data_IF_218491918429
#
_entry.id   IF_218491918429
#
_cell.length_a   1.000
_cell.length_b   1.000
_cell.length_c   1.000
_cell.angle_alpha   90.00
_cell.angle_beta   90.00
_cell.angle_gamma   90.00
#
_symmetry.space_group_name_H-M   'P 1'
#
loop_
_entity.id
_entity.type
_entity.pdbx_description
1 polymer ?
#
# COMPACT_ATOMS: atom_id res chain seq x y z
N UNK A 1 74.22 -43.37 -8.53
CA UNK A 1 73.55 -41.37 -8.31
C UNK A 1 72.23 -41.50 -9.14
N UNK A 2 71.22 -41.99 -8.57
CA UNK A 2 69.48 -41.88 -8.39
C UNK A 2 68.79 -41.98 -7.81
N UNK A 3 68.94 -41.35 -6.08
CA UNK A 3 68.10 -41.82 -5.29
C UNK A 3 67.58 -40.74 -4.56
N UNK A 4 67.71 -39.64 -5.24
CA UNK A 4 67.20 -37.94 -4.36
C UNK A 4 66.62 -37.13 -5.24
N UNK A 5 65.90 -38.17 -6.34
CA UNK A 5 64.65 -36.75 -6.61
C UNK A 5 63.33 -36.88 -6.60
N UNK A 6 63.57 -38.72 -6.10
CA UNK A 6 61.59 -38.98 -5.62
C UNK A 6 61.09 -38.30 -4.08
N UNK A 7 62.46 -37.52 -3.38
CA UNK A 7 61.76 -37.13 -2.20
C UNK A 7 61.21 -35.55 -2.35
N UNK A 8 62.35 -34.69 -3.64
CA UNK A 8 62.14 -33.41 -4.08
C UNK A 8 60.41 -33.45 -4.45
N UNK A 9 60.21 -34.34 -5.20
CA UNK A 9 59.09 -34.60 -5.70
C UNK A 9 57.83 -34.77 -4.93
N UNK A 10 57.89 -35.42 -3.95
CA UNK A 10 56.75 -36.09 -3.17
C UNK A 10 56.61 -34.32 -2.22
N UNK A 11 57.98 -33.08 -2.09
CA UNK A 11 57.71 -32.46 -1.16
C UNK A 11 56.95 -31.31 -2.00
N UNK A 12 56.75 -30.80 -3.15
CA UNK A 12 56.89 -29.97 -4.00
C UNK A 12 55.15 -30.36 -4.30
N UNK A 13 54.83 -31.80 -4.10
CA UNK A 13 53.59 -32.82 -4.07
C UNK A 13 52.34 -31.98 -3.03
N UNK A 14 53.27 -32.10 -1.76
CA UNK A 14 52.33 -32.32 -0.32
C UNK A 14 52.71 -30.32 -0.38
N UNK A 15 53.30 -29.04 -0.70
CA UNK A 15 53.21 -27.63 -0.79
C UNK A 15 52.15 -27.77 -1.92
N UNK A 16 51.78 -28.02 -2.85
CA UNK A 16 51.14 -27.63 -3.43
C UNK A 16 49.62 -28.57 -3.10
N UNK A 17 49.52 -29.09 -2.51
CA UNK A 17 48.29 -29.32 -2.20
C UNK A 17 47.32 -28.88 -0.42
N UNK A 18 48.91 -28.09 0.05
CA UNK A 18 48.37 -27.10 1.48
C UNK A 18 48.03 -25.59 0.99
N UNK A 19 48.47 -25.55 -0.28
CA UNK A 19 48.65 -24.22 -0.76
C UNK A 19 46.68 -24.12 -1.57
N UNK A 20 46.52 -25.24 -1.75
CA UNK A 20 44.72 -25.20 -2.27
C UNK A 20 44.04 -25.60 -1.22
N UNK A 21 44.09 -25.93 -0.03
CA UNK A 21 43.36 -26.12 1.15
C UNK A 21 42.99 -25.06 1.63
N UNK A 22 43.92 -23.67 1.80
CA UNK A 22 43.97 -22.50 2.18
C UNK A 22 42.89 -21.72 1.15
N UNK A 23 42.54 -21.52 -0.01
CA UNK A 23 41.45 -20.86 -0.78
C UNK A 23 40.16 -21.50 -0.48
N UNK A 24 39.54 -22.41 0.37
CA UNK A 24 38.23 -23.12 0.31
C UNK A 24 37.40 -22.68 1.23
N UNK A 25 38.42 -21.64 2.06
CA UNK A 25 37.79 -21.25 3.59
C UNK A 25 36.74 -20.43 3.72
N UNK A 26 37.28 -19.47 2.15
CA UNK A 26 36.72 -17.96 1.67
C UNK A 26 35.42 -17.56 1.57
N UNK A 27 34.25 -19.04 1.50
CA UNK A 27 33.27 -19.23 0.65
C UNK A 27 32.03 -19.47 1.54
N UNK A 28 32.63 -20.16 2.77
CA UNK A 28 31.23 -19.83 3.91
C UNK A 28 30.96 -17.79 4.62
N UNK A 29 31.57 -16.98 3.68
CA UNK A 29 30.93 -16.11 4.26
C UNK A 29 29.48 -15.34 3.93
N UNK A 30 28.69 -15.62 5.10
CA UNK A 30 27.92 -14.52 5.55
C UNK A 30 26.56 -15.07 4.58
N UNK A 31 25.82 -16.07 5.30
CA UNK A 31 24.48 -16.12 4.77
C UNK A 31 23.88 -14.53 6.07
N UNK A 32 24.43 -13.67 5.29
CA UNK A 32 24.02 -12.34 6.08
C UNK A 32 22.47 -12.91 6.81
N UNK A 33 22.29 -12.37 8.12
CA UNK A 33 21.35 -12.54 8.79
C UNK A 33 20.12 -11.89 7.95
N UNK A 34 19.31 -12.23 7.62
CA UNK A 34 18.40 -11.10 6.64
C UNK A 34 17.54 -10.77 7.85
N UNK A 35 16.84 -9.49 8.33
CA UNK A 35 17.60 -8.36 7.29
C UNK A 35 19.06 -7.90 7.71
N UNK A 36 20.01 -7.27 7.02
CA UNK A 36 21.28 -6.64 7.46
C UNK A 36 21.37 -5.50 7.43
N UNK A 37 19.86 -4.78 6.66
CA UNK A 37 20.10 -3.74 5.71
C UNK A 37 18.74 -2.90 5.91
N UNK A 38 18.57 -1.71 5.86
CA UNK A 38 17.82 -1.14 5.86
C UNK A 38 16.29 -1.66 5.17
N UNK A 39 15.14 -1.85 5.34
CA UNK A 39 14.17 -1.96 4.56
C UNK A 39 13.72 -1.24 4.00
N UNK A 40 12.62 -0.75 2.68
CA UNK A 40 11.85 -0.04 2.25
C UNK A 40 10.43 -0.34 1.92
N UNK A 41 9.28 -0.09 2.93
CA UNK A 41 8.10 0.09 2.68
C UNK A 41 7.37 0.84 2.16
N UNK A 42 7.17 0.33 0.85
CA UNK A 42 6.48 1.47 -0.36
C UNK A 42 5.02 1.43 0.09
N UNK A 43 4.42 2.88 0.39
CA UNK A 43 3.20 2.97 0.53
C UNK A 43 2.64 3.89 -0.83
N UNK A 44 1.66 3.23 -1.44
CA UNK A 44 1.14 3.77 -3.01
C UNK A 44 -0.10 5.01 -2.69
N UNK A 45 -0.14 5.29 -1.35
CA UNK A 45 -0.74 6.65 -1.50
C UNK A 45 -0.10 7.69 -0.30
N UNK A 46 -0.87 9.00 -0.18
CA UNK A 46 -0.70 9.74 0.95
C UNK A 46 -0.12 9.58 2.32
N UNK A 47 0.61 10.32 2.30
CA UNK A 47 0.66 9.90 3.95
C UNK A 47 -0.90 10.51 5.03
N UNK A 48 -0.86 10.12 6.19
CA UNK A 48 -2.18 10.35 6.68
C UNK A 48 -3.13 9.63 6.72
N UNK A 49 -3.24 8.91 5.83
CA UNK A 49 -4.72 7.77 5.36
C UNK A 49 -4.31 6.55 5.74
N UNK A 50 -5.06 5.19 6.23
CA UNK A 50 -5.46 4.14 6.67
C UNK A 50 -3.80 3.47 6.23
N UNK A 51 -3.64 3.18 5.06
CA UNK A 51 -2.75 2.55 4.79
C UNK A 51 -1.45 2.80 5.37
N UNK A 52 -0.83 4.16 5.32
CA UNK A 52 -0.08 5.12 6.06
C UNK A 52 0.04 4.81 7.56
N UNK A 53 -1.16 4.73 8.07
CA UNK A 53 -1.04 4.73 9.26
C UNK A 53 -0.83 2.91 9.94
N UNK A 54 -1.13 2.15 8.94
CA UNK A 54 -0.92 0.83 8.76
C UNK A 54 0.61 0.58 9.23
N UNK A 55 1.04 0.78 7.57
CA UNK A 55 2.15 1.21 7.16
C UNK A 55 2.98 1.20 8.21
N UNK A 56 3.30 2.38 9.20
CA UNK A 56 4.06 2.69 9.79
C UNK A 56 3.86 2.37 11.40
N UNK A 57 2.86 1.42 11.61
CA UNK A 57 2.77 0.76 12.81
C UNK A 57 3.43 -0.69 12.47
N UNK A 58 3.56 -1.06 11.43
CA UNK A 58 4.13 -2.50 11.22
C UNK A 58 5.72 -2.32 10.81
N UNK A 59 5.85 -1.01 10.49
CA UNK A 59 7.74 -0.70 10.04
C UNK A 59 8.08 -0.39 11.47
N UNK A 60 7.34 0.07 12.57
CA UNK A 60 7.72 0.21 14.02
C UNK A 60 7.83 -1.16 14.38
N UNK A 61 6.98 -2.07 14.48
CA UNK A 61 7.36 -3.77 14.81
C UNK A 61 8.05 -4.30 14.05
N UNK A 62 8.52 -4.94 13.01
CA UNK A 62 9.45 -5.44 12.71
C UNK A 62 10.74 -4.38 12.69
N UNK A 63 10.88 -2.94 12.63
CA UNK A 63 12.10 -2.35 13.38
C UNK A 63 12.72 -2.96 14.78
N UNK A 64 11.86 -3.51 15.73
CA UNK A 64 11.69 -3.55 16.88
C UNK A 64 12.36 -5.16 17.10
N UNK A 65 11.72 -6.05 15.98
CA UNK A 65 11.87 -7.65 16.10
C UNK A 65 12.77 -8.01 15.73
N UNK A 66 13.32 -7.10 14.19
CA UNK A 66 15.03 -7.03 13.10
C UNK A 66 16.01 -6.33 13.68
N UNK A 67 15.81 -5.28 14.43
CA UNK A 67 17.07 -4.42 14.62
C UNK A 67 16.72 -3.72 13.50
N UNK A 68 16.50 -3.87 12.67
CA UNK A 68 16.70 -2.99 11.48
C UNK A 68 15.58 -1.63 11.14
N UNK A 69 15.93 -0.60 10.42
CA UNK A 69 15.20 0.57 10.30
C UNK A 69 14.32 0.05 9.33
N UNK A 70 13.14 -0.03 9.27
CA UNK A 70 12.15 -0.27 8.07
C UNK A 70 11.41 1.31 7.67
N UNK A 71 12.02 1.66 6.11
CA UNK A 71 11.49 3.22 6.00
C UNK A 71 10.20 3.64 4.96
N UNK A 72 8.83 3.87 5.71
CA UNK A 72 7.81 3.92 4.95
C UNK A 72 8.15 5.28 3.92
N UNK A 73 8.00 5.07 2.65
CA UNK A 73 7.90 6.17 1.45
C UNK A 73 6.38 6.18 0.62
N UNK A 74 6.20 7.11 1.00
CA UNK A 74 4.97 7.17 0.35
C UNK A 74 5.06 7.68 -1.59
N UNK A 75 4.86 6.77 -1.73
CA UNK A 75 4.55 7.23 -3.99
C UNK A 75 3.29 6.90 -4.42
N UNK A 76 2.95 8.36 -4.12
CA UNK A 76 1.31 8.65 -5.01
C UNK A 76 1.30 8.74 -6.50
N UNK A 77 -0.22 8.81 -7.07
CA UNK A 77 -0.24 8.71 -8.18
C UNK A 77 -0.79 7.78 -9.24
N UNK A 78 -2.09 8.01 -9.92
CA UNK A 78 -2.42 6.59 -11.22
C UNK A 78 -3.13 6.03 -10.28
N UNK A 79 -3.72 6.43 -8.87
CA UNK A 79 -4.46 5.05 -8.60
C UNK A 79 -3.75 4.11 -7.58
N UNK A 80 -2.34 4.80 -7.55
CA UNK A 80 -1.29 3.72 -6.44
C UNK A 80 -0.38 2.69 -7.45
N UNK A 81 -0.75 3.16 -8.56
CA UNK A 81 -0.21 2.32 -9.87
C UNK A 81 1.08 2.81 -9.83
N UNK A 82 1.44 3.94 -9.42
CA UNK A 82 3.20 4.67 -9.28
C UNK A 82 3.74 3.95 -8.43
N UNK A 83 3.68 3.76 -7.07
CA UNK A 83 4.43 2.95 -6.10
C UNK A 83 4.37 1.55 -6.07
N UNK A 84 2.83 1.25 -7.00
CA UNK A 84 3.03 -0.40 -6.86
C UNK A 84 4.22 -0.63 -8.31
N UNK A 85 4.10 0.14 -9.28
CA UNK A 85 5.59 0.02 -9.95
C UNK A 85 6.57 -0.02 -9.59
N UNK A 86 6.89 1.12 -9.00
CA UNK A 86 8.12 1.12 -8.27
C UNK A 86 8.86 -0.13 -7.60
N UNK A 87 7.60 -0.52 -6.33
CA UNK A 87 7.85 -1.79 -5.65
C UNK A 87 8.20 -2.78 -6.95
N UNK A 88 7.40 -3.58 -7.49
CA UNK A 88 7.45 -4.35 -8.78
C UNK A 88 8.72 -4.65 -9.42
N UNK A 89 9.23 -3.11 -9.93
CA UNK A 89 10.55 -2.84 -9.78
C UNK A 89 11.92 -3.23 -9.94
N UNK A 90 11.86 -3.19 -8.25
CA UNK A 90 12.83 -3.47 -7.42
C UNK A 90 13.27 -4.83 -7.34
N UNK A 91 14.61 -4.87 -6.79
CA UNK A 91 15.21 -6.37 -6.42
C UNK A 91 13.92 -7.10 -6.26
N UNK A 92 14.30 -8.47 -6.11
CA UNK A 92 13.36 -9.48 -5.67
C UNK A 92 14.12 -9.90 -4.51
N UNK A 93 15.00 -8.99 -3.70
CA UNK A 93 15.57 -8.97 -2.46
C UNK A 93 15.18 -9.48 -1.19
N UNK A 94 14.11 -8.97 -0.83
CA UNK A 94 13.23 -8.76 -0.04
C UNK A 94 13.66 -7.44 0.71
N UNK A 95 13.70 -6.28 0.43
CA UNK A 95 14.57 -4.89 1.07
C UNK A 95 13.81 -3.89 0.51
N UNK A 96 12.57 -4.47 -0.56
CA UNK A 96 11.42 -3.31 -1.06
C UNK A 96 10.26 -4.32 -0.69
N UNK A 97 9.37 -3.83 -0.04
CA UNK A 97 7.56 -3.79 0.39
C UNK A 97 7.00 -3.50 -0.11
N UNK A 98 5.72 -3.72 -0.43
CA UNK A 98 4.87 -2.76 -0.65
C UNK A 98 3.37 -3.05 0.24
N UNK A 99 2.76 -2.25 0.49
CA UNK A 99 1.81 -1.97 1.35
C UNK A 99 0.35 -1.44 0.50
N UNK A 100 0.56 -2.87 0.06
CA UNK A 100 -0.83 -2.90 -1.13
C UNK A 100 -2.18 -2.39 -0.92
N UNK A 101 -3.29 -1.88 -1.66
CA UNK A 101 -4.43 -2.29 -1.71
C UNK A 101 -5.29 -2.88 -2.40
N UNK A 102 -6.60 -3.05 -2.06
CA UNK A 102 -7.63 -3.48 -3.22
C UNK A 102 -7.56 -2.78 -4.83
N UNK A 103 -7.27 -1.65 -4.62
CA UNK A 103 -7.09 -1.06 -6.05
C UNK A 103 -5.56 -1.41 -6.80
N UNK A 104 -4.37 -1.09 -6.13
CA UNK A 104 -3.31 -1.89 -6.44
C UNK A 104 -3.11 -2.75 -6.99
N UNK A 105 -4.12 -3.74 -5.83
CA UNK A 105 -3.60 -5.54 -6.11
C UNK A 105 -4.45 -6.25 -7.26
N UNK A 106 -5.41 -5.59 -7.40
CA UNK A 106 -6.57 -6.34 -8.13
C UNK A 106 -7.42 -5.60 -9.25
N UNK A 107 -7.84 -4.10 -8.65
CA UNK A 107 -9.17 -3.46 -9.35
C UNK A 107 -8.48 -3.05 -10.61
N UNK A 108 -7.19 -2.17 -10.56
CA UNK A 108 -6.22 -2.02 -11.29
C UNK A 108 -6.55 -2.47 -13.17
N UNK A 109 -5.92 -3.21 -12.64
CA UNK A 109 -5.86 -4.44 -13.50
C UNK A 109 -6.87 -4.13 -14.79
N UNK A 110 -7.98 -4.35 -14.30
CA UNK A 110 -9.84 -4.61 -14.93
C UNK A 110 -9.57 -2.76 -15.29
N UNK A 111 -9.73 -1.92 -14.39
CA UNK A 111 -9.78 -0.34 -14.76
C UNK A 111 -8.74 0.58 -15.61
N UNK A 112 -7.29 0.22 -15.82
CA UNK A 112 -6.47 0.71 -16.62
C UNK A 112 -5.97 0.20 -17.71
N UNK A 113 -6.56 0.76 -18.92
CA UNK A 113 -6.12 0.13 -20.46
C UNK A 113 -4.47 -0.15 -20.10
N UNK A 114 -3.32 0.22 -19.32
CA UNK A 114 -2.56 0.23 -19.55
C UNK A 114 -1.63 -0.45 -18.11
N UNK A 115 -1.48 -1.12 -17.91
CA UNK A 115 -0.59 -1.47 -16.18
C UNK A 115 0.70 -1.50 -16.77
N UNK A 116 1.40 -0.74 -15.75
CA UNK A 116 2.85 -1.04 -15.67
C UNK A 116 3.50 -2.14 -14.87
N UNK A 117 2.43 -2.79 -14.47
CA UNK A 117 2.84 -4.20 -13.84
C UNK A 117 1.55 -4.93 -13.56
N UNK A 118 2.42 -6.49 -13.40
CA UNK A 118 1.50 -7.39 -13.29
C UNK A 118 0.85 -8.27 -12.07
N UNK A 119 -0.08 -7.82 -11.64
CA UNK A 119 -0.61 -7.98 -9.97
C UNK A 119 -0.10 -9.28 -9.01
N UNK A 120 -0.09 -10.29 -10.68
CA UNK A 120 0.08 -11.85 -10.00
C UNK A 120 1.26 -12.43 -10.34
N UNK A 121 2.04 -11.42 -11.22
CA UNK A 121 3.64 -12.27 -11.60
C UNK A 121 4.68 -11.28 -10.87
N UNK A 122 4.40 -9.95 -10.29
CA UNK A 122 5.40 -8.87 -10.06
C UNK A 122 5.44 -9.01 -8.85
N UNK A 123 4.84 -9.49 -7.48
CA UNK A 123 4.89 -9.38 -6.52
C UNK A 123 4.86 -11.19 -5.95
N UNK A 124 5.26 -11.11 -4.73
CA UNK A 124 5.52 -12.34 -3.37
C UNK A 124 4.40 -11.72 -2.74
N UNK A 125 3.26 -12.32 -2.69
CA UNK A 125 2.07 -11.91 -1.95
C UNK A 125 2.59 -12.49 -0.26
N UNK A 126 2.55 -11.60 1.04
CA UNK A 126 2.92 -12.41 2.52
C UNK A 126 2.12 -12.40 3.08
N UNK A 127 1.55 -11.05 3.27
CA UNK A 127 0.09 -11.52 4.38
C UNK A 127 -1.16 -10.55 3.96
N UNK A 128 -2.62 -10.45 4.25
CA UNK A 128 -3.33 -9.82 4.60
C UNK A 128 -3.19 -8.70 5.75
N UNK A 129 -2.71 -7.28 5.96
CA UNK A 129 -2.28 -7.01 7.15
C UNK A 129 -3.77 -6.60 7.73
N UNK A 130 -4.70 -5.54 7.23
CA UNK A 130 -6.19 -5.90 7.67
C UNK A 130 -7.32 -5.66 6.43
N UNK A 131 -8.14 -5.57 7.59
CA UNK A 131 -9.62 -5.25 6.66
C UNK A 131 -10.46 -4.46 7.54
N UNK A 132 -11.00 -3.56 6.86
CA UNK A 132 -11.56 -2.39 7.55
C UNK A 132 -13.16 -1.93 6.66
N UNK A 133 -14.18 -1.81 7.63
CA UNK A 133 -15.44 -1.29 6.81
C UNK A 133 -14.89 0.39 6.30
N UNK A 134 -15.59 0.42 5.42
CA UNK A 134 -16.09 1.90 4.93
C UNK A 134 -16.96 3.15 5.67
N UNK A 135 -16.79 4.42 5.88
CA UNK A 135 -17.76 4.84 6.71
C UNK A 135 -18.26 5.75 5.38
N UNK A 136 -19.63 5.85 5.17
CA UNK A 136 -20.64 6.96 4.53
C UNK A 136 -20.51 8.15 5.05
N UNK A 137 -20.02 9.05 5.02
CA UNK A 137 -20.10 10.65 5.23
C UNK A 137 -20.51 11.42 4.49
N UNK A 138 -21.76 12.10 4.97
CA UNK A 138 -21.97 13.60 4.58
C UNK A 138 -21.24 14.53 5.31
N UNK A 139 -21.29 16.23 4.73
CA UNK A 139 -20.79 17.36 5.32
C UNK A 139 -21.86 17.80 5.98
N UNK A 140 -22.04 18.65 6.88
CA UNK A 140 -23.03 19.54 7.55
C UNK A 140 -23.93 20.18 6.71
N UNK A 141 -23.55 21.02 6.06
CA UNK A 141 -24.19 21.21 4.97
C UNK A 141 -25.25 20.32 3.89
N UNK A 142 -25.36 19.08 4.15
CA UNK A 142 -26.14 18.38 3.12
C UNK A 142 -27.27 18.13 4.34
N UNK A 143 -28.46 18.14 3.99
CA UNK A 143 -29.74 18.06 4.76
C UNK A 143 -30.06 16.36 4.05
N UNK A 144 -29.51 15.87 4.53
CA UNK A 144 -29.43 14.35 4.82
C UNK A 144 -29.44 13.78 6.35
N UNK A 145 -30.02 12.73 6.82
CA UNK A 145 -29.52 12.42 7.97
C UNK A 145 -29.48 11.01 8.48
N UNK A 146 -29.41 10.25 7.19
CA UNK A 146 -29.44 8.70 7.17
C UNK A 146 -29.38 8.80 5.02
N UNK A 147 -29.16 7.38 4.87
CA UNK A 147 -28.92 7.22 3.70
C UNK A 147 -30.22 6.99 3.02
N UNK A 148 -31.18 6.87 3.40
CA UNK A 148 -32.57 7.05 2.43
C UNK A 148 -32.75 8.69 1.86
N UNK A 149 -32.59 9.92 3.12
CA UNK A 149 -32.84 10.90 2.79
C UNK A 149 -31.58 11.33 1.70
N UNK A 150 -30.06 11.01 2.07
CA UNK A 150 -29.38 10.94 0.84
C UNK A 150 -29.76 10.82 -0.85
N UNK A 151 -30.53 9.63 -0.82
CA UNK A 151 -30.29 8.83 -2.30
C UNK A 151 -31.90 9.58 -2.38
N UNK A 152 -32.70 9.96 -1.67
CA UNK A 152 -33.92 10.90 -2.47
C UNK A 152 -33.38 12.19 -3.06
N UNK A 153 -32.44 13.15 -1.89
CA UNK A 153 -31.32 14.20 -2.27
C UNK A 153 -30.59 14.22 -3.22
N UNK A 154 -29.98 13.06 -3.98
CA UNK A 154 -28.89 12.77 -4.98
C UNK A 154 -30.08 12.55 -5.91
N UNK A 155 -31.51 11.84 -6.21
CA UNK A 155 -32.27 11.70 -7.28
C UNK A 155 -33.06 12.94 -7.30
N UNK A 156 -33.08 13.98 -6.44
CA UNK A 156 -33.72 15.14 -7.19
C UNK A 156 -32.95 16.35 -7.53
N UNK A 157 -31.37 15.67 -7.58
CA UNK A 157 -30.38 16.80 -8.09
C UNK A 157 -29.27 15.90 -8.40
N UNK A 158 -28.90 15.30 -9.43
CA UNK A 158 -28.42 14.63 -10.02
C UNK A 158 -27.33 15.26 -10.54
N UNK A 159 -25.91 14.36 -9.96
CA UNK A 159 -24.29 15.25 -10.00
C UNK A 159 -24.06 16.33 -9.84
N UNK A 160 -24.95 16.94 -9.08
CA UNK A 160 -24.85 18.03 -8.44
C UNK A 160 -24.00 18.10 -6.82
N UNK A 161 -24.26 16.31 -6.65
CA UNK A 161 -23.18 16.47 -5.20
C UNK A 161 -22.16 16.42 -5.36
N UNK A 162 -20.76 16.49 -5.09
CA UNK A 162 -19.73 16.40 -5.11
C UNK A 162 -19.57 15.29 -4.08
N UNK A 163 -18.67 14.05 -4.93
CA UNK A 163 -18.36 12.79 -3.66
C UNK A 163 -16.85 12.82 -4.00
N UNK A 164 -16.01 12.91 -3.22
CA UNK A 164 -14.57 12.75 -3.11
C UNK A 164 -14.05 11.58 -2.63
N UNK A 165 -12.75 11.14 -3.05
CA UNK A 165 -12.30 9.90 -3.32
C UNK A 165 -10.63 9.86 -3.49
N UNK A 166 -9.95 8.67 -2.90
CA UNK A 166 -8.23 9.10 -2.89
C UNK A 166 -8.06 8.61 -4.09
N UNK A 167 -8.69 8.42 -5.40
CA UNK A 167 -7.96 8.88 -7.03
C UNK A 167 -8.84 7.56 -7.47
N UNK A 168 -8.74 7.32 -9.03
CA UNK A 168 -9.22 6.47 -9.46
C UNK A 168 -9.21 4.93 -8.94
N UNK A 169 -10.01 3.89 -8.86
CA UNK A 169 -9.54 2.40 -8.51
C UNK A 169 -9.08 2.39 -6.57
N UNK A 170 -9.18 3.59 -6.33
CA UNK A 170 -9.66 3.10 -4.66
C UNK A 170 -10.54 2.96 -4.32
N UNK A 171 -10.60 2.46 -2.93
CA UNK A 171 -12.09 2.02 -2.24
C UNK A 171 -12.70 2.59 -2.57
N UNK A 172 -12.96 3.91 -1.90
CA UNK A 172 -13.21 5.35 -1.82
C UNK A 172 -14.12 5.15 -3.38
N UNK A 173 -13.67 5.69 -4.47
CA UNK A 173 -14.39 5.70 -5.44
C UNK A 173 -15.33 4.30 -5.93
N UNK A 174 -14.92 2.96 -5.83
CA UNK A 174 -15.29 1.98 -5.79
C UNK A 174 -16.80 2.22 -5.04
N UNK A 175 -16.55 2.25 -3.70
CA UNK A 175 -17.58 2.30 -3.05
C UNK A 175 -18.63 3.23 -3.50
N UNK A 176 -18.38 4.19 -3.80
CA UNK A 176 -19.55 5.72 -4.36
C UNK A 176 -20.22 5.08 -5.94
N UNK A 177 -19.43 4.33 -6.88
CA UNK A 177 -19.70 3.69 -7.84
C UNK A 177 -20.80 2.48 -7.62
N UNK A 178 -20.32 2.13 -6.59
CA UNK A 178 -21.43 0.97 -6.13
C UNK A 178 -23.03 1.12 -5.76
N UNK A 179 -22.87 2.43 -4.58
CA UNK A 179 -23.64 2.93 -4.28
C UNK A 179 -24.75 3.39 -5.25
N UNK A 180 -23.87 4.35 -6.38
CA UNK A 180 -24.51 4.91 -7.70
C UNK A 180 -25.74 3.94 -8.22
N UNK A 181 -24.79 2.61 -8.84
CA UNK A 181 -25.31 1.56 -9.34
C UNK A 181 -26.40 1.34 -8.22
N UNK A 182 -26.00 1.07 -7.45
CA UNK A 182 -27.23 0.08 -6.58
C UNK A 182 -28.60 1.08 -6.16
N UNK A 183 -27.95 2.46 -6.19
CA UNK A 183 -29.35 3.08 -5.78
C UNK A 183 -30.18 3.49 -6.89
N UNK A 184 -29.45 4.00 -7.94
CA UNK A 184 -30.07 4.73 -9.44
C UNK A 184 -29.30 6.11 -8.95
N UNK A 185 -28.73 6.48 -8.21
CA UNK A 185 -27.82 7.71 -7.76
C UNK A 185 -26.59 8.22 -8.91
N UNK A 186 -26.29 9.80 -8.79
CA UNK A 186 -25.39 10.17 -9.51
C UNK A 186 -24.91 11.38 -8.72
N UNK A 187 -23.37 10.77 -8.63
CA UNK A 187 -22.79 12.27 -7.79
C UNK A 187 -21.51 12.65 -8.99
N UNK A 188 -21.15 13.86 -8.72
CA UNK A 188 -19.75 14.58 -9.73
C UNK A 188 -18.78 13.94 -8.47
N UNK A 189 -18.04 13.28 -9.03
CA UNK A 189 -16.80 12.37 -8.91
C UNK A 189 -15.72 13.06 -8.64
N UNK A 190 -15.26 13.37 -7.58
CA UNK A 190 -13.60 14.43 -7.55
C UNK A 190 -12.49 13.35 -6.46
N UNK A 191 -11.91 13.12 -7.53
CA UNK A 191 -10.52 12.35 -7.44
C UNK A 191 -9.29 12.75 -6.99
N UNK A 192 -8.71 13.18 -5.84
CA UNK A 192 -7.22 13.20 -5.59
C UNK A 192 -6.46 12.50 -5.17
N UNK A 193 -5.22 12.98 -5.47
CA UNK A 193 -3.82 11.95 -4.74
C UNK A 193 -3.21 11.23 -4.09
N UNK A 194 -4.97 10.74 -2.97
CA UNK A 194 -4.90 10.33 -2.11
C UNK A 194 -5.92 10.93 -0.45
N UNK A 195 -6.92 10.05 0.17
CA UNK A 195 -7.96 10.29 0.65
C UNK A 195 -7.65 12.10 1.85
N UNK A 196 -6.28 11.92 2.17
CA UNK A 196 -6.10 13.49 3.12
C UNK A 196 -6.80 14.42 2.44
N UNK A 197 -6.32 14.42 1.13
CA UNK A 197 -6.71 15.96 0.36
C UNK A 197 -8.27 15.62 0.27
N UNK A 198 -8.68 14.93 -0.06
CA UNK A 198 -10.08 14.54 -0.17
C UNK A 198 -10.94 14.91 1.49
N UNK A 199 -10.43 14.49 2.55
CA UNK A 199 -10.75 14.81 3.97
C UNK A 199 -10.66 16.36 4.13
N UNK A 200 -9.74 17.29 3.35
CA UNK A 200 -9.51 18.84 3.57
C UNK A 200 -10.42 19.26 2.32
N UNK A 201 -11.11 18.73 1.91
CA UNK A 201 -11.85 19.27 0.81
C UNK A 201 -13.52 19.06 1.60
N UNK A 202 -14.05 18.44 1.99
CA UNK A 202 -14.76 17.44 2.94
C UNK A 202 -15.04 18.27 3.87
N UNK A 203 -13.83 18.92 5.19
CA UNK A 203 -14.02 19.77 5.89
C UNK A 203 -14.25 21.09 5.75
N UNK A 204 -13.86 21.42 4.44
CA UNK A 204 -14.12 22.59 3.88
C UNK A 204 -15.44 22.51 3.25
N UNK A 205 -16.20 22.34 2.75
CA UNK A 205 -17.25 21.72 2.51
C UNK A 205 -17.95 21.54 0.86
N UNK A 206 -16.57 21.85 0.39
CA UNK A 206 -16.35 21.14 -1.12
C UNK A 206 -16.57 20.31 -2.08
N UNK A 207 -16.46 19.19 -1.44
CA UNK A 207 -17.07 17.84 -1.51
C UNK A 207 -17.84 18.31 -0.32
N UNK A 208 -19.36 16.91 -1.00
CA UNK A 208 -20.24 17.00 0.07
C UNK A 208 -20.61 15.39 0.60
N UNK A 209 -20.46 14.75 0.21
CA UNK A 209 -20.24 13.24 0.74
C UNK A 209 -18.99 12.47 0.12
N UNK A 210 -18.15 11.44 1.04
CA UNK A 210 -17.28 10.76 0.78
C UNK A 210 -17.47 8.96 1.39
N UNK A 211 -17.32 8.22 0.45
CA UNK A 211 -16.70 6.89 1.38
C UNK A 211 -15.20 7.21 2.15
N UNK A 212 -15.48 6.99 3.36
CA UNK A 212 -13.77 6.77 3.74
C UNK A 212 -13.30 6.17 4.84
N UNK A 213 -12.10 5.94 5.30
CA UNK A 213 -11.39 4.85 6.51
C UNK A 213 -12.18 5.23 7.84
N UNK A 214 -12.76 4.45 8.69
CA UNK A 214 -12.91 4.44 9.63
C UNK A 214 -11.68 5.38 10.65
N UNK A 215 -10.31 4.82 10.53
CA UNK A 215 -9.56 5.81 11.46
C UNK A 215 -9.19 6.93 10.84
N UNK A 216 -9.26 6.92 9.91
CA UNK A 216 -8.98 8.39 8.93
C UNK A 216 -10.42 9.26 9.84
N UNK A 217 -11.43 9.13 9.68
CA UNK A 217 -12.47 9.90 9.48
C UNK A 217 -12.83 10.11 11.24
N UNK A 218 -12.36 9.41 12.35
CA UNK A 218 -13.49 9.11 13.76
C UNK A 218 -12.89 10.39 13.98
N UNK A 219 -11.97 11.12 14.11
CA UNK A 219 -10.79 12.23 14.74
C UNK A 219 -11.93 13.21 14.45
N UNK A 220 -12.06 13.38 13.30
CA UNK A 220 -13.13 14.50 12.94
C UNK A 220 -14.56 14.62 12.86
N UNK A 221 -15.30 13.69 12.89
CA UNK A 221 -16.55 13.22 13.22
C UNK A 221 -17.43 14.63 14.65
N UNK A 222 -16.65 14.43 15.50
CA UNK A 222 -16.72 15.81 16.73
C UNK A 222 -16.54 17.03 16.33
N UNK A 223 -16.30 17.10 15.07
CA UNK A 223 -15.81 18.57 14.58
C UNK A 223 -17.20 19.44 14.51
N UNK A 224 -18.36 18.48 14.33
CA UNK A 224 -19.30 18.96 13.85
C UNK A 224 -19.79 19.49 12.18
N UNK A 225 -18.37 19.22 11.32
CA UNK A 225 -18.77 19.30 10.06
C UNK A 225 -18.70 18.75 9.08
N UNK A 226 -19.35 17.08 9.43
CA UNK A 226 -19.56 15.97 8.92
C UNK A 226 -20.08 14.98 9.61
N UNK A 227 -21.24 14.33 8.72
CA UNK A 227 -22.39 13.70 9.45
C UNK A 227 -22.23 11.93 9.26
N UNK A 228 -21.91 10.95 9.81
CA UNK A 228 -21.77 9.42 9.34
C UNK A 228 -23.12 8.97 9.10
N UNK A 229 -23.46 8.57 8.12
CA UNK A 229 -25.12 7.92 7.79
C UNK A 229 -24.59 6.41 7.66
N UNK A 230 -24.10 5.65 7.53
CA UNK A 230 -23.48 4.20 7.33
C UNK A 230 -22.19 3.55 7.73
N UNK A 231 -22.39 2.52 7.73
CA UNK A 231 -20.56 1.65 7.58
C UNK A 231 -21.11 1.04 6.01
N UNK A 232 -19.74 0.10 5.45
CA UNK A 232 -20.18 -0.67 4.82
C UNK A 232 -19.85 -2.39 4.78
N UNK A 233 -19.95 -2.43 6.35
CA UNK A 233 -19.74 -3.81 7.21
C UNK A 233 -21.29 -4.09 6.98
N UNK A 234 -21.67 -5.60 7.77
CA UNK A 234 -23.08 -5.81 7.79
C UNK A 234 -23.41 -5.68 9.56
N UNK A 235 -22.26 -5.65 10.33
CA UNK A 235 -22.33 -5.67 11.64
C UNK A 235 -21.52 -4.22 12.35
#
# INVERSE_FOLDING_TARGET
>A
MKKNDRHWSACLICAALLLTSVFTVSAMADAASYPNRSIRLIVPFSAGGATDALARIIAEHLRESWGQVVVVENRTGAGGNIGANEAAKSAPDGYTLLMGAIGTNAVNAALYKTMPYDTLKDFAPITQVAEFPMLLVVHSSVKANNVKELIALAKARPGELNAGNGGVGTSQHLATLLFETMTGTSFQGISYKGFAAALSDMLSGNIQLTFGDMATLLPHLNSGKMRPLAVTSKD
#
